data_IF_956996997228
#
_entry.id   IF_956996997228
#
_cell.length_a   1.000
_cell.length_b   1.000
_cell.length_c   1.000
_cell.angle_alpha   90.00
_cell.angle_beta   90.00
_cell.angle_gamma   90.00
#
_symmetry.space_group_name_H-M   'P 1'
#
loop_
_entity.id
_entity.type
_entity.pdbx_description
1 polymer ?
#
# COMPACT_ATOMS: atom_id res chain seq x y z
N UNK A 1 -8.56 -21.07 -29.01
CA UNK A 1 -8.27 -20.50 -28.21
C UNK A 1 -8.21 -20.56 -26.86
N UNK A 2 -8.47 -21.42 -26.17
CA UNK A 2 -8.78 -21.99 -24.80
C UNK A 2 -7.62 -22.17 -24.53
N UNK A 3 -6.36 -22.79 -25.46
CA UNK A 3 -5.47 -23.49 -25.11
C UNK A 3 -4.05 -22.13 -25.19
N UNK A 4 -4.40 -21.22 -25.64
CA UNK A 4 -3.86 -19.50 -25.41
C UNK A 4 -4.09 -19.36 -23.94
N UNK A 5 -5.06 -19.12 -23.58
CA UNK A 5 -5.01 -18.77 -21.68
C UNK A 5 -4.72 -19.29 -20.90
N UNK A 6 -4.67 -20.76 -20.99
CA UNK A 6 -4.06 -21.70 -20.19
C UNK A 6 -2.55 -21.27 -20.02
N UNK A 7 -1.96 -21.02 -21.23
CA UNK A 7 -0.65 -21.05 -21.28
C UNK A 7 -0.06 -19.47 -20.75
N UNK A 8 -0.89 -18.53 -20.85
CA UNK A 8 -1.03 -17.16 -20.30
C UNK A 8 -1.18 -17.41 -18.63
N UNK A 9 -1.72 -17.68 -18.24
CA UNK A 9 -1.74 -18.02 -16.40
C UNK A 9 -0.10 -18.53 -16.54
N UNK A 10 0.06 -19.87 -16.87
CA UNK A 10 1.01 -20.60 -16.65
C UNK A 10 2.18 -20.17 -16.58
N UNK A 11 2.43 -18.99 -17.93
CA UNK A 11 3.98 -18.06 -17.87
C UNK A 11 3.82 -16.90 -16.60
N UNK A 12 2.42 -16.42 -16.16
CA UNK A 12 2.33 -15.17 -15.46
C UNK A 12 2.90 -15.79 -13.76
N UNK A 13 2.59 -17.17 -13.70
CA UNK A 13 2.96 -18.04 -12.35
C UNK A 13 4.29 -18.57 -12.42
N UNK A 14 4.51 -18.33 -13.42
CA UNK A 14 6.46 -19.14 -13.64
C UNK A 14 7.32 -17.62 -13.32
N UNK A 15 6.47 -16.81 -13.50
CA UNK A 15 7.79 -15.01 -13.73
C UNK A 15 7.29 -14.62 -12.06
N UNK A 16 6.15 -14.74 -11.88
CA UNK A 16 5.59 -14.64 -10.18
C UNK A 16 6.29 -15.14 -9.07
N UNK A 17 7.12 -16.52 -9.79
CA UNK A 17 7.77 -17.80 -8.60
C UNK A 17 9.04 -17.57 -9.05
N UNK A 18 10.03 -17.42 -10.09
CA UNK A 18 10.44 -17.94 -10.39
C UNK A 18 11.50 -16.31 -11.19
N UNK A 19 10.89 -15.82 -11.81
CA UNK A 19 11.20 -14.65 -12.66
C UNK A 19 12.15 -14.71 -13.52
N UNK A 20 11.15 -16.26 -14.63
CA UNK A 20 11.56 -16.89 -15.59
C UNK A 20 10.21 -16.86 -16.42
N UNK A 21 11.06 -16.30 -18.05
CA UNK A 21 9.62 -16.73 -18.78
C UNK A 21 9.93 -18.25 -19.20
N UNK A 22 8.42 -18.45 -19.84
CA UNK A 22 8.25 -20.05 -20.83
C UNK A 22 9.36 -20.66 -21.23
N UNK A 23 9.99 -20.16 -22.16
CA UNK A 23 10.91 -20.43 -23.46
C UNK A 23 12.45 -20.56 -22.14
N UNK A 24 12.36 -20.20 -21.43
CA UNK A 24 13.64 -20.30 -20.02
C UNK A 24 13.32 -21.79 -19.54
N UNK A 25 12.30 -22.35 -19.49
CA UNK A 25 11.70 -23.93 -18.83
C UNK A 25 11.61 -24.42 -19.67
N UNK A 26 12.03 -24.50 -20.97
CA UNK A 26 11.78 -25.29 -22.11
C UNK A 26 10.18 -25.75 -22.41
N UNK A 27 9.62 -24.66 -22.26
CA UNK A 27 8.14 -24.35 -22.84
C UNK A 27 7.95 -23.64 -23.81
N UNK A 28 7.13 -23.91 -25.28
CA UNK A 28 6.35 -22.76 -26.22
C UNK A 28 6.01 -21.66 -25.89
N UNK A 29 6.80 -20.60 -26.11
CA UNK A 29 6.10 -18.88 -26.05
C UNK A 29 5.40 -18.10 -27.18
N UNK A 30 4.46 -17.29 -27.51
CA UNK A 30 3.60 -16.43 -28.13
C UNK A 30 3.87 -14.95 -27.55
N UNK A 31 3.78 -14.38 -28.51
CA UNK A 31 3.71 -13.21 -29.19
C UNK A 31 2.65 -12.47 -28.24
N UNK A 32 3.52 -11.18 -26.69
CA UNK A 32 2.92 -10.44 -26.14
C UNK A 32 2.68 -8.78 -26.50
N UNK A 33 1.41 -8.48 -26.60
CA UNK A 33 1.19 -7.00 -26.38
C UNK A 33 0.52 -6.71 -25.21
N UNK A 34 -0.10 -7.55 -24.41
CA UNK A 34 -0.44 -7.15 -22.53
C UNK A 34 0.65 -7.13 -21.80
N UNK A 35 1.76 -7.93 -21.69
CA UNK A 35 2.52 -7.92 -21.07
C UNK A 35 4.08 -6.79 -20.97
N UNK A 36 3.93 -6.20 -22.12
CA UNK A 36 4.86 -5.49 -22.38
C UNK A 36 4.36 -3.83 -21.69
N UNK A 37 2.46 -4.09 -21.19
CA UNK A 37 1.62 -3.26 -20.15
C UNK A 37 2.17 -3.48 -18.91
N UNK A 38 2.28 -4.42 -18.39
CA UNK A 38 2.58 -4.90 -17.17
C UNK A 38 4.00 -4.30 -16.79
N UNK A 39 5.05 -4.99 -17.76
CA UNK A 39 6.81 -4.56 -17.36
C UNK A 39 6.91 -2.61 -17.80
N UNK A 40 6.09 -1.92 -17.74
CA UNK A 40 5.64 -0.94 -18.59
C UNK A 40 5.15 -0.27 -17.54
N UNK A 41 4.26 -0.36 -16.93
CA UNK A 41 3.74 0.23 -15.10
C UNK A 41 4.60 -0.24 -13.74
N UNK A 42 5.18 -1.44 -14.29
CA UNK A 42 6.23 -1.56 -12.86
C UNK A 42 7.58 -1.07 -12.94
N UNK A 43 7.39 -0.82 -14.01
CA UNK A 43 9.10 0.17 -14.91
C UNK A 43 9.14 1.41 -14.31
N UNK A 44 7.60 2.07 -14.38
CA UNK A 44 7.10 3.27 -14.01
C UNK A 44 7.55 3.80 -12.74
N UNK A 45 6.40 1.95 -11.92
CA UNK A 45 6.50 2.31 -10.24
C UNK A 45 8.10 2.62 -9.73
N UNK A 46 9.11 1.84 -10.34
CA UNK A 46 10.36 1.58 -9.78
C UNK A 46 11.46 2.53 -10.58
N UNK A 47 11.48 3.38 -11.58
CA UNK A 47 12.03 4.60 -12.08
C UNK A 47 11.71 6.00 -11.58
N UNK A 48 11.78 6.00 -10.21
CA UNK A 48 11.56 7.21 -9.32
C UNK A 48 13.10 7.78 -9.68
N UNK A 49 13.18 8.92 -9.61
CA UNK A 49 14.47 10.23 -9.99
C UNK A 49 14.83 10.04 -8.36
N UNK A 50 15.69 9.21 -7.54
CA UNK A 50 16.51 9.65 -6.48
C UNK A 50 16.80 10.46 -5.92
N UNK A 51 17.23 11.21 -7.17
CA UNK A 51 17.96 12.48 -6.91
C UNK A 51 17.05 13.67 -6.63
N UNK A 52 15.94 13.53 -7.65
CA UNK A 52 14.85 14.40 -6.94
C UNK A 52 13.88 14.87 -5.91
N UNK A 53 13.76 13.03 -6.01
CA UNK A 53 12.80 12.48 -4.43
C UNK A 53 13.77 13.08 -3.03
N UNK A 54 15.62 13.34 -3.22
CA UNK A 54 16.23 13.69 -2.21
C UNK A 54 15.86 15.00 -1.90
N UNK A 55 15.95 15.56 -3.19
CA UNK A 55 16.15 17.34 -3.20
C UNK A 55 14.68 17.79 -2.30
N UNK A 56 13.55 16.72 -3.53
CA UNK A 56 12.05 17.23 -2.35
C UNK A 56 11.96 17.39 -1.03
N UNK A 57 12.52 15.86 -0.05
CA UNK A 57 12.10 15.97 1.19
C UNK A 57 13.02 16.53 1.61
N UNK A 58 13.96 17.41 1.19
CA UNK A 58 15.13 18.26 2.14
C UNK A 58 14.76 19.40 1.97
N UNK A 59 13.62 20.03 1.25
CA UNK A 59 13.23 21.08 0.80
C UNK A 59 11.67 21.05 1.66
N UNK A 60 11.19 20.11 1.91
CA UNK A 60 10.09 19.87 2.71
C UNK A 60 10.28 19.98 3.90
N UNK A 61 11.24 18.97 4.20
CA UNK A 61 11.51 18.34 5.91
C UNK A 61 11.35 19.97 7.07
N UNK A 62 11.94 21.36 6.45
CA UNK A 62 12.16 22.23 7.33
C UNK A 62 10.61 22.88 7.17
N UNK A 63 9.56 22.37 6.09
CA UNK A 63 8.33 23.17 6.13
C UNK A 63 7.36 22.18 6.90
N UNK A 64 7.65 21.18 7.46
CA UNK A 64 6.60 20.68 8.33
C UNK A 64 6.30 20.98 9.54
N UNK A 65 5.51 20.95 10.13
CA UNK A 65 5.09 21.33 11.93
C UNK A 65 5.63 20.55 12.64
N UNK A 66 5.73 20.90 13.75
CA UNK A 66 6.86 20.00 14.63
C UNK A 66 5.81 18.54 14.99
N UNK A 67 4.67 18.80 14.94
CA UNK A 67 3.95 17.16 14.92
C UNK A 67 4.12 16.91 13.44
N UNK A 68 4.06 17.04 12.24
CA UNK A 68 4.29 16.37 11.47
C UNK A 68 5.99 15.87 11.07
N UNK A 69 6.44 16.96 11.84
CA UNK A 69 8.28 16.34 11.98
C UNK A 69 8.22 15.09 12.87
N UNK A 70 7.68 14.98 13.56
CA UNK A 70 7.85 14.12 14.96
C UNK A 70 7.40 12.57 14.54
N UNK A 71 6.00 12.97 13.80
CA UNK A 71 5.63 11.63 12.72
C UNK A 71 6.37 11.08 11.80
N UNK A 72 6.92 11.97 11.21
CA UNK A 72 7.87 11.68 9.56
C UNK A 72 9.29 10.85 10.21
N UNK A 73 9.75 11.52 11.75
CA UNK A 73 10.77 10.96 12.13
C UNK A 73 10.90 9.60 12.87
N UNK A 74 9.44 9.17 13.25
CA UNK A 74 9.29 7.83 14.06
C UNK A 74 9.24 6.97 12.56
N UNK A 75 8.67 7.15 11.70
CA UNK A 75 8.40 6.57 10.70
C UNK A 75 9.60 6.04 9.93
N UNK A 76 10.86 7.11 9.32
CA UNK A 76 11.52 7.13 8.75
C UNK A 76 12.64 6.02 10.46
N UNK A 77 12.70 6.19 11.48
CA UNK A 77 13.29 5.31 12.03
C UNK A 77 13.19 4.18 12.28
N UNK A 78 11.76 3.71 12.22
CA UNK A 78 11.41 2.00 11.70
C UNK A 78 11.73 1.75 10.40
N UNK A 79 11.94 2.38 9.65
CA UNK A 79 12.13 2.38 8.25
C UNK A 79 13.72 1.94 8.10
N UNK A 80 15.18 2.36 8.90
CA UNK A 80 16.37 2.43 9.15
C UNK A 80 16.61 1.21 10.12
N UNK A 81 15.74 1.24 10.57
CA UNK A 81 15.84 -0.20 11.26
C UNK A 81 15.11 -1.66 10.49
N UNK A 82 14.54 -1.57 9.62
CA UNK A 82 14.44 -2.96 8.99
C UNK A 82 13.30 -3.11 9.95
N UNK A 83 11.95 -2.64 10.54
CA UNK A 83 11.75 -2.60 11.53
C UNK A 83 10.16 -3.26 10.70
N UNK A 84 9.28 -4.37 10.81
CA UNK A 84 7.68 -4.09 10.42
C UNK A 84 7.06 -3.54 11.36
N UNK A 85 6.31 -2.88 10.94
CA UNK A 85 5.45 -2.03 12.11
C UNK A 85 4.22 -1.51 11.26
N UNK A 86 2.96 -1.57 11.95
CA UNK A 86 1.72 -0.75 11.19
C UNK A 86 1.69 0.32 11.76
N UNK A 87 1.33 1.68 11.24
CA UNK A 87 0.82 2.93 11.77
C UNK A 87 -0.71 3.54 10.83
N UNK A 88 -1.12 3.95 11.87
CA UNK A 88 -2.36 4.55 11.23
C UNK A 88 -2.48 6.42 11.78
N UNK A 89 -2.22 6.86 10.36
CA UNK A 89 -1.99 8.48 10.40
C UNK A 89 -3.31 8.77 10.28
N UNK A 90 -4.29 9.51 11.71
CA UNK A 90 -5.12 10.01 11.85
C UNK A 90 -4.74 12.14 11.25
N UNK A 91 -5.28 12.16 10.43
CA UNK A 91 -4.89 13.36 10.15
C UNK A 91 -6.37 14.26 9.23
N UNK A 92 -6.88 15.45 9.92
CA UNK A 92 -7.93 16.00 9.50
C UNK A 92 -7.50 16.37 8.02
N UNK A 93 -8.51 15.97 6.83
CA UNK A 93 -8.39 16.39 5.05
C UNK A 93 -7.30 15.30 4.98
N UNK A 94 -6.81 14.52 5.48
CA UNK A 94 -6.32 13.39 4.67
C UNK A 94 -7.08 12.80 3.69
N UNK A 95 -6.64 12.36 2.54
CA UNK A 95 -7.35 11.54 1.41
C UNK A 95 -7.91 10.24 2.07
N UNK A 96 -9.49 9.97 1.97
CA UNK A 96 -10.33 9.54 2.25
C UNK A 96 -9.97 7.79 2.03
N UNK A 97 -8.99 7.37 1.30
CA UNK A 97 -8.72 6.07 0.52
C UNK A 97 -8.61 5.03 1.36
N UNK A 98 -7.60 5.37 2.66
CA UNK A 98 -7.64 4.22 3.52
C UNK A 98 -8.66 4.03 4.70
N UNK A 99 -9.72 4.68 5.24
CA UNK A 99 -10.74 5.19 5.80
C UNK A 99 -12.11 4.59 4.91
N UNK A 100 -11.78 4.40 3.60
CA UNK A 100 -12.72 3.53 2.87
C UNK A 100 -12.75 2.64 2.45
N UNK A 101 -11.33 2.03 3.00
CA UNK A 101 -10.59 0.83 2.42
C UNK A 101 -11.59 -0.45 3.48
N UNK A 102 -12.51 -1.78 3.14
CA UNK A 102 -12.83 -2.51 3.51
C UNK A 102 -12.11 -3.48 4.33
N UNK A 103 -12.78 -3.75 5.40
CA UNK A 103 -11.07 -4.28 6.37
C UNK A 103 -11.00 -5.87 5.62
N UNK A 104 -12.04 -6.86 5.03
CA UNK A 104 -11.72 -7.49 4.59
C UNK A 104 -10.39 -7.88 3.37
N UNK A 105 -10.71 -6.33 2.34
CA UNK A 105 -9.18 -5.89 1.70
C UNK A 105 -8.03 -5.74 2.08
N UNK A 106 -8.18 -5.20 3.30
CA UNK A 106 -6.62 -5.25 4.16
C UNK A 106 -6.04 -7.02 4.63
N UNK A 107 -7.18 -7.05 5.24
CA UNK A 107 -6.83 -8.74 5.53
C UNK A 107 -6.80 -9.67 4.53
N UNK A 108 -7.21 -9.81 3.71
CA UNK A 108 -6.70 -10.32 2.37
C UNK A 108 -5.36 -9.80 1.80
N UNK A 109 -4.81 -8.71 2.06
CA UNK A 109 -3.76 -7.95 1.60
C UNK A 109 -2.65 -8.56 2.61
N UNK A 110 -3.06 -8.55 4.10
CA UNK A 110 -2.29 -8.66 4.98
C UNK A 110 -2.01 -10.50 4.98
N UNK A 111 -3.02 -11.18 4.74
CA UNK A 111 -2.71 -13.12 4.67
C UNK A 111 -1.51 -13.14 2.85
N UNK A 112 -2.19 -11.97 1.98
CA UNK A 112 -1.17 -12.34 0.47
C UNK A 112 0.14 -12.06 1.11
N UNK A 113 0.69 -10.79 1.92
CA UNK A 113 2.11 -10.59 2.19
C UNK A 113 2.51 -11.70 3.36
N UNK A 114 2.24 -12.04 4.44
CA UNK A 114 2.35 -13.24 5.06
C UNK A 114 2.96 -14.61 3.64
N UNK A 115 2.17 -14.99 3.20
CA UNK A 115 2.29 -16.09 2.45
C UNK A 115 3.04 -15.67 0.91
N UNK A 116 3.45 -14.32 0.31
CA UNK A 116 4.93 -14.15 -0.49
C UNK A 116 5.47 -13.95 0.59
N UNK A 117 6.19 -13.54 1.96
CA UNK A 117 7.31 -13.39 2.51
C UNK A 117 7.09 -14.89 3.44
N UNK A 118 6.69 -15.54 3.25
CA UNK A 118 7.13 -16.70 4.06
C UNK A 118 6.96 -16.28 5.56
N UNK A 119 5.81 -15.39 6.42
CA UNK A 119 6.22 -14.56 7.75
C UNK A 119 4.63 -14.73 8.28
N UNK A 120 4.78 -15.35 9.38
CA UNK A 120 3.51 -15.21 9.85
C UNK A 120 2.87 -13.62 10.82
N UNK A 121 3.93 -13.08 10.59
CA UNK A 121 3.55 -11.60 11.60
C UNK A 121 3.20 -10.88 10.55
N UNK A 122 2.43 -9.93 11.28
CA UNK A 122 1.28 -8.93 10.24
C UNK A 122 1.70 -8.24 8.74
N UNK A 123 1.40 -8.49 7.59
CA UNK A 123 1.89 -7.68 6.43
C UNK A 123 3.24 -9.00 6.01
N UNK A 124 3.25 -9.78 6.65
CA UNK A 124 4.62 -10.38 6.41
C UNK A 124 5.97 -9.25 6.84
N UNK A 125 6.23 -8.90 8.21
CA UNK A 125 6.98 -7.72 8.47
C UNK A 125 7.12 -6.99 8.04
N UNK A 126 6.15 -6.39 7.02
CA UNK A 126 6.26 -5.24 6.00
C UNK A 126 5.66 -3.68 6.63
N UNK A 127 6.58 -2.82 6.77
CA UNK A 127 6.20 -1.38 7.45
C UNK A 127 5.16 -0.91 6.39
N UNK A 128 3.77 -0.65 7.52
CA UNK A 128 2.52 -0.04 6.49
C UNK A 128 2.14 0.99 7.25
N UNK A 129 1.66 1.86 6.41
CA UNK A 129 1.04 3.22 6.52
C UNK A 129 -0.15 3.24 6.19
N UNK A 130 -1.54 3.40 7.11
CA UNK A 130 -2.79 3.59 6.58
C UNK A 130 -2.65 5.20 7.07
N UNK A 131 -3.26 5.91 6.05
CA UNK A 131 -3.13 7.57 6.54
C UNK A 131 -4.70 8.03 5.88
N UNK A 132 -5.69 8.88 6.78
CA UNK A 132 -6.85 9.19 6.26
C UNK A 132 -7.49 9.91 7.62
N UNK A 133 -8.61 10.25 7.44
CA UNK A 133 -9.54 10.97 8.46
C UNK A 133 -10.38 10.17 9.42
N UNK A 134 -9.81 8.97 10.44
CA UNK A 134 -10.67 8.01 10.94
C UNK A 134 -11.74 8.35 11.71
N UNK A 135 -11.70 10.14 12.06
CA UNK A 135 -12.67 10.78 12.56
C UNK A 135 -14.46 10.43 11.92
N UNK A 136 -13.89 10.56 10.79
CA UNK A 136 -15.14 10.53 9.71
C UNK A 136 -15.26 8.94 9.49
N UNK A 137 -16.19 8.33 10.15
CA UNK A 137 -16.85 7.10 9.69
C UNK A 137 -18.06 6.96 8.93
N UNK A 138 -18.66 6.66 7.61
CA UNK A 138 -18.65 4.90 7.37
C UNK A 138 -18.51 4.92 5.57
N UNK A 139 -17.72 3.63 5.78
CA UNK A 139 -17.43 2.95 4.47
C UNK A 139 -19.06 2.79 3.52
N UNK A 140 -19.54 2.99 2.74
CA UNK A 140 -20.47 3.46 2.06
C UNK A 140 -20.95 1.73 1.26
N UNK A 141 -21.34 1.02 1.98
CA UNK A 141 -22.16 -0.20 1.11
C UNK A 141 -23.34 0.27 1.02
N UNK A 142 -23.73 0.16 -0.64
CA UNK A 142 -24.97 0.05 -1.16
C UNK A 142 -26.07 -1.02 -0.82
N UNK A 143 -27.13 -0.80 -0.22
CA UNK A 143 -28.02 -1.84 0.36
C UNK A 143 -27.41 -2.54 2.05
N UNK A 144 -26.61 -1.78 2.58
CA UNK A 144 -25.83 -2.59 4.14
C UNK A 144 -27.09 -1.96 4.99
N UNK A 145 -26.94 -2.32 5.91
CA UNK A 145 -27.42 -2.49 7.43
C UNK A 145 -26.10 -1.47 7.89
N UNK A 146 -26.70 -0.31 8.93
CA UNK A 146 -25.92 0.56 9.74
C UNK A 146 -24.62 -0.27 10.37
N UNK A 147 -25.21 -2.23 10.41
CA UNK A 147 -23.80 -2.66 11.33
C UNK A 147 -22.80 -3.78 10.29
N UNK A 148 -23.62 -3.46 9.36
CA UNK A 148 -22.72 -4.46 8.09
C UNK A 148 -21.44 -2.89 7.79
N UNK A 149 -22.02 -2.28 7.86
CA UNK A 149 -20.87 -0.44 7.29
C UNK A 149 -19.91 -0.69 8.58
N UNK A 150 -20.34 -0.55 9.50
CA UNK A 150 -19.77 -0.66 10.70
C UNK A 150 -18.70 -1.85 10.59
N UNK A 151 -19.45 -3.32 10.52
CA UNK A 151 -18.53 -4.07 10.59
C UNK A 151 -17.51 -4.60 9.38
N UNK A 152 -17.65 -3.20 8.23
CA UNK A 152 -16.69 -3.82 6.88
C UNK A 152 -15.24 -2.48 7.74
N UNK A 153 -15.88 -1.73 8.46
CA UNK A 153 -15.00 -0.61 8.64
C UNK A 153 -13.75 -1.28 9.01
N UNK A 154 -12.36 -0.86 8.62
CA UNK A 154 -11.00 -1.36 9.00
C UNK A 154 -10.76 -0.79 10.32
N UNK A 155 -11.04 -0.09 11.48
CA UNK A 155 -11.43 -0.51 13.03
C UNK A 155 -11.73 -1.89 13.43
N UNK A 156 -12.42 -2.36 12.85
CA UNK A 156 -13.27 -3.40 13.30
C UNK A 156 -12.30 -4.55 12.88
N UNK A 157 -10.95 -4.48 11.86
CA UNK A 157 -10.41 -5.45 11.94
C UNK A 157 -9.39 -6.08 12.72
N UNK A 158 -9.06 -7.02 12.81
CA UNK A 158 -7.86 -8.02 13.68
C UNK A 158 -6.59 -7.10 14.12
N UNK A 159 -6.66 -6.68 12.21
CA UNK A 159 -5.17 -5.77 12.77
C UNK A 159 -5.35 -4.23 13.12
N UNK A 160 -6.24 -3.78 13.45
CA UNK A 160 -6.40 -2.61 14.35
C UNK A 160 -5.43 -2.46 15.24
N UNK A 161 -5.54 -3.57 16.23
CA UNK A 161 -5.07 -3.63 17.63
C UNK A 161 -3.66 -3.89 17.39
N UNK A 162 -3.15 -4.33 16.00
CA UNK A 162 -1.25 -4.93 15.64
C UNK A 162 -0.54 -2.99 15.51
N UNK A 163 -1.71 -2.34 14.96
CA UNK A 163 -1.18 -0.91 14.69
C UNK A 163 -1.24 0.11 15.44
N UNK A 164 -0.19 1.38 15.54
CA UNK A 164 -0.05 2.35 16.15
C UNK A 164 -0.80 3.72 15.60
N UNK A 165 -1.54 3.98 16.26
CA UNK A 165 -2.06 5.64 15.78
C UNK A 165 -1.63 6.87 16.23
N UNK A 166 -0.85 7.33 15.07
CA UNK A 166 -0.50 8.58 15.28
C UNK A 166 -1.53 9.70 14.78
N UNK A 167 -1.62 10.77 15.56
CA UNK A 167 -2.69 11.87 15.47
C UNK A 167 -1.89 13.01 14.88
N UNK A 168 -2.47 13.65 13.79
CA UNK A 168 -1.87 15.32 13.24
C UNK A 168 -3.37 15.97 13.56
N UNK A 169 -2.76 17.01 14.33
CA UNK A 169 -4.22 18.20 14.65
C UNK A 169 -4.10 19.37 13.71
N UNK A 170 -3.03 19.26 12.63
CA UNK A 170 -2.94 19.79 11.33
C UNK A 170 -3.19 19.48 10.01
N UNK A 171 -3.86 19.86 9.03
CA UNK A 171 -4.40 18.81 7.91
C UNK A 171 -3.26 19.17 7.02
N UNK A 172 -2.91 18.31 6.65
CA UNK A 172 -1.70 17.65 5.59
C UNK A 172 -1.30 18.13 3.94
N UNK A 173 -3.12 18.62 3.85
CA UNK A 173 -2.69 19.67 2.63
C UNK A 173 -1.93 21.04 2.93
N UNK A 174 -0.66 20.83 2.88
CA UNK A 174 0.18 22.06 2.56
C UNK A 174 -0.70 23.14 1.43
N UNK A 175 -0.88 24.25 2.48
CA UNK A 175 -1.26 24.94 1.64
C UNK A 175 -0.22 25.82 0.84
N UNK A 176 -0.74 25.44 -0.64
CA UNK A 176 -0.30 26.26 -1.82
C UNK A 176 -0.53 27.24 -1.65
N UNK A 177 0.49 28.26 -1.26
CA UNK A 177 0.57 29.65 -0.95
C UNK A 177 1.01 30.07 -2.52
N UNK A 178 -0.49 30.59 -2.83
CA UNK A 178 -0.34 30.63 -4.68
C UNK A 178 0.83 31.79 -4.99
N UNK A 179 1.70 31.55 -5.05
CA UNK A 179 2.44 32.58 -5.92
C UNK A 179 1.77 33.26 -6.91
#
# INVERSE_FOLDING_TARGET
EIYNEALIMIEDLCLQIANKVLNQLGMPSRNRSAAASFDLELHREQNYNIADLSSYVQSNIPKLTFEQRSIYGRIMQTVNRGVGEIFFLDAPGGIDESTMAHKKSVEALDRSLQDLRGNIRPFGNALILFAGDFRRTLTVIPRSTPADEINACLKYSALWRHGKTLKSTTNMCVELQND
#
